data_IF_054524641706
#
_entry.id   IF_054524641706
#
_cell.length_a   1.000
_cell.length_b   1.000
_cell.length_c   1.000
_cell.angle_alpha   90.00
_cell.angle_beta   90.00
_cell.angle_gamma   90.00
#
_symmetry.space_group_name_H-M   'P 1'
#
loop_
_entity.id
_entity.type
_entity.pdbx_description
1 polymer ?
#
# COMPACT_ATOMS: atom_id res chain seq x y z
N UNK A 1 5.77 4.75 14.01
CA UNK A 1 5.71 3.36 13.87
C UNK A 1 7.46 3.68 12.43
N UNK A 2 8.05 2.73 12.90
CA UNK A 2 8.79 2.25 11.98
C UNK A 2 8.51 1.98 10.88
N UNK A 3 9.25 2.88 9.99
CA UNK A 3 8.87 2.52 8.53
C UNK A 3 8.52 0.79 8.13
N UNK A 4 10.13 0.27 8.79
CA UNK A 4 9.90 -1.44 8.05
C UNK A 4 9.07 -2.23 8.64
N UNK A 5 8.27 -1.71 9.90
CA UNK A 5 7.10 -2.14 10.34
C UNK A 5 5.93 -1.65 9.68
N UNK A 6 5.88 -0.75 8.68
CA UNK A 6 4.54 -0.20 7.86
C UNK A 6 4.95 -1.17 6.64
N UNK A 7 6.28 -1.08 5.88
CA UNK A 7 6.28 -1.84 4.46
C UNK A 7 5.87 -3.57 4.55
N UNK A 8 6.27 -3.67 6.02
CA UNK A 8 5.74 -5.46 6.16
C UNK A 8 3.98 -5.24 6.32
N UNK A 9 3.62 -4.91 7.23
CA UNK A 9 1.88 -4.33 6.71
C UNK A 9 1.90 -4.58 5.76
N UNK A 10 2.12 -3.15 5.00
CA UNK A 10 1.64 -2.91 3.36
C UNK A 10 1.93 -4.65 2.26
N UNK A 11 3.31 -5.08 2.42
CA UNK A 11 3.16 -6.04 1.42
C UNK A 11 1.92 -7.39 2.25
N UNK A 12 1.69 -7.39 3.48
CA UNK A 12 1.15 -8.49 3.94
C UNK A 12 -0.08 -8.14 3.05
N UNK A 13 -0.88 -7.16 3.62
CA UNK A 13 -2.12 -7.07 3.02
C UNK A 13 -2.08 -6.88 1.47
N UNK A 14 -0.73 -6.45 0.53
CA UNK A 14 -1.08 -6.66 -0.72
C UNK A 14 -0.94 -8.36 -1.20
N UNK A 15 -0.56 -8.79 -0.37
CA UNK A 15 -0.35 -10.56 -0.64
C UNK A 15 -1.61 -11.14 -0.50
N UNK A 16 -2.27 -10.35 0.58
CA UNK A 16 -3.79 -11.43 0.91
C UNK A 16 -4.48 -10.92 -0.60
N UNK A 17 -4.97 -9.47 -0.94
CA UNK A 17 -5.29 -9.60 -2.53
C UNK A 17 -4.74 -9.57 -3.55
N UNK A 18 -3.47 -10.26 -3.71
CA UNK A 18 -2.79 -10.45 -4.92
C UNK A 18 -3.40 -12.39 -4.78
N UNK A 19 -3.61 -12.93 -4.13
CA UNK A 19 -3.94 -14.43 -4.30
C UNK A 19 -5.55 -14.40 -4.13
N UNK A 20 -6.68 -12.95 -4.14
CA UNK A 20 -7.53 -13.51 -3.56
C UNK A 20 -8.63 -13.06 -5.11
N UNK A 21 -9.57 -14.06 -4.85
CA UNK A 21 -10.29 -14.05 -6.25
C UNK A 21 -10.35 -13.67 -7.89
N UNK A 22 -9.39 -13.79 -8.01
CA UNK A 22 -8.87 -13.62 -9.75
C UNK A 22 -8.49 -12.43 -10.04
N UNK A 23 -8.60 -10.81 -9.07
CA UNK A 23 -8.39 -10.05 -9.23
C UNK A 23 -7.32 -9.50 -10.45
N UNK A 24 -7.45 -8.59 -10.94
CA UNK A 24 -6.45 -8.01 -11.87
C UNK A 24 -5.30 -7.08 -11.13
N UNK A 25 -4.17 -6.32 -11.74
CA UNK A 25 -3.27 -6.38 -10.92
C UNK A 25 -3.64 -5.02 -10.48
N UNK A 26 -4.94 -3.94 -11.30
CA UNK A 26 -5.07 -2.86 -10.67
C UNK A 26 -6.64 -2.67 -9.78
N UNK A 27 -7.01 -3.97 -9.81
CA UNK A 27 -7.87 -4.22 -9.28
C UNK A 27 -7.52 -4.80 -7.71
N UNK A 28 -6.36 -5.18 -7.76
CA UNK A 28 -5.84 -5.77 -6.36
C UNK A 28 -5.31 -4.33 -5.75
N UNK A 29 -4.22 -3.88 -6.45
CA UNK A 29 -3.69 -2.46 -5.97
C UNK A 29 -4.92 -1.26 -5.84
N UNK A 30 -6.20 -1.44 -6.05
CA UNK A 30 -7.22 -0.23 -5.69
C UNK A 30 -7.78 -1.08 -4.53
N UNK A 31 -7.66 -2.37 -4.22
CA UNK A 31 -8.24 -2.96 -2.84
C UNK A 31 -7.26 -2.73 -1.83
N UNK A 32 -5.83 -2.83 -2.18
CA UNK A 32 -4.98 -2.36 -0.54
C UNK A 32 -5.03 -1.05 -0.61
N UNK A 33 -4.85 0.18 -1.34
CA UNK A 33 -5.00 1.36 -1.46
C UNK A 33 -6.30 1.68 -0.55
N UNK A 34 -7.47 1.35 -0.57
CA UNK A 34 -8.75 1.38 -0.15
C UNK A 34 -8.86 0.80 1.32
N UNK A 35 -7.70 -0.11 1.22
CA UNK A 35 -7.43 -0.60 3.00
C UNK A 35 -6.56 0.21 3.83
N UNK A 36 -5.82 0.68 3.18
CA UNK A 36 -4.55 1.44 4.38
C UNK A 36 -5.43 2.74 4.06
N UNK A 37 -6.23 3.40 3.25
CA UNK A 37 -7.69 4.60 3.23
C UNK A 37 -8.24 4.43 4.51
N UNK A 38 -8.34 3.15 4.65
CA UNK A 38 -9.84 2.84 5.78
C UNK A 38 -9.16 2.50 6.96
N UNK A 39 -8.43 1.44 7.09
CA UNK A 39 -7.78 1.27 8.12
C UNK A 39 -6.52 1.63 9.54
N UNK A 40 -6.06 2.51 8.22
CA UNK A 40 -4.44 3.24 8.95
C UNK A 40 -4.82 4.63 9.69
N UNK A 41 -4.24 4.79 10.71
CA UNK A 41 -4.42 6.10 10.94
C UNK A 41 -3.62 6.81 10.17
N UNK A 42 -3.88 8.44 9.60
CA UNK A 42 -3.20 9.07 8.75
C UNK A 42 -1.98 9.56 8.92
N UNK A 43 -1.44 9.20 10.27
CA UNK A 43 0.19 9.47 10.53
C UNK A 43 0.78 8.23 9.54
N UNK A 44 0.44 6.95 9.67
CA UNK A 44 1.04 6.03 8.74
C UNK A 44 0.68 5.90 7.69
N UNK A 45 -0.02 6.65 6.97
CA UNK A 45 -0.39 6.80 5.64
C UNK A 45 0.60 7.47 4.91
N UNK A 46 0.81 9.09 6.21
CA UNK A 46 1.66 9.91 5.67
C UNK A 46 2.85 9.04 5.27
N UNK A 47 3.51 8.63 6.36
CA UNK A 47 4.64 8.06 6.46
C UNK A 47 4.92 7.28 5.15
N UNK A 48 4.07 6.30 4.82
CA UNK A 48 4.44 5.40 3.96
C UNK A 48 4.24 6.34 2.21
N UNK A 49 3.17 7.25 2.38
CA UNK A 49 3.30 7.77 0.94
C UNK A 49 4.74 8.78 1.24
N UNK A 50 5.28 9.16 2.25
CA UNK A 50 6.45 10.10 2.30
C UNK A 50 7.68 8.89 2.03
N UNK A 51 7.55 7.83 1.94
CA UNK A 51 8.22 6.83 1.67
C UNK A 51 8.34 6.34 0.37
N UNK A 52 7.34 6.11 -0.20
CA UNK A 52 7.48 5.98 -1.89
C UNK A 52 7.88 7.18 -2.58
N UNK A 53 7.72 8.74 -1.93
CA UNK A 53 8.05 9.72 -2.80
C UNK A 53 9.53 9.63 -2.80
N UNK A 54 10.03 9.32 -1.40
CA UNK A 54 11.53 10.08 -0.93
C UNK A 54 12.39 8.73 -1.21
N UNK A 55 12.14 7.67 -1.29
CA UNK A 55 12.95 6.31 -1.34
C UNK A 55 12.57 5.43 -1.99
N UNK A 56 11.57 5.73 -2.98
CA UNK A 56 10.60 5.12 -4.17
C UNK A 56 9.52 3.61 -3.50
N UNK A 57 9.46 3.72 -2.23
CA UNK A 57 9.12 2.78 -1.76
C UNK A 57 9.44 1.45 -1.35
N UNK A 58 11.18 1.56 -0.93
CA UNK A 58 11.99 0.43 -1.05
C UNK A 58 11.43 -0.51 0.50
N UNK A 59 11.40 -1.84 -0.30
CA UNK A 59 10.88 -2.72 0.64
C UNK A 59 9.55 -3.34 0.36
N UNK A 60 8.63 -2.37 -0.58
CA UNK A 60 7.20 -2.70 -0.94
C UNK A 60 7.26 -3.16 -1.89
N UNK A 61 6.70 -4.75 -2.00
CA UNK A 61 6.36 -5.35 -3.36
C UNK A 61 5.68 -4.56 -4.21
N UNK A 62 5.97 -5.19 -5.70
CA UNK A 62 5.09 -4.43 -6.80
C UNK A 62 3.70 -4.14 -6.20
N UNK A 63 2.89 -5.30 -5.81
CA UNK A 63 1.57 -4.54 -5.60
C UNK A 63 1.44 -3.81 -4.58
N UNK A 64 1.87 -3.51 -3.57
CA UNK A 64 1.97 -2.69 -2.46
C UNK A 64 2.73 -1.37 -3.01
N UNK A 65 3.89 -1.10 -3.61
CA UNK A 65 3.83 -0.12 -4.46
C UNK A 65 2.88 0.32 -5.17
N UNK A 66 2.00 -0.42 -5.83
CA UNK A 66 0.67 0.61 -6.25
C UNK A 66 -0.20 1.04 -5.80
N UNK A 67 -0.63 -0.21 -4.85
CA UNK A 67 -1.57 0.61 -3.84
C UNK A 67 -1.39 1.75 -3.01
N UNK A 68 -0.22 1.61 -2.62
CA UNK A 68 0.31 3.17 -1.92
C UNK A 68 0.76 4.26 -3.04
N UNK A 69 0.84 3.91 -4.37
CA UNK A 69 1.27 5.02 -5.27
C UNK A 69 -0.72 5.84 -5.48
N UNK A 70 -1.34 4.50 -5.38
CA UNK A 70 -2.99 5.04 -5.90
C UNK A 70 -3.59 6.11 -4.70
N UNK A 71 -2.96 5.27 -3.39
CA UNK A 71 -3.16 6.55 -2.03
C UNK A 71 -2.85 7.63 -2.03
N UNK A 72 -1.70 7.74 -2.86
CA UNK A 72 -0.87 9.36 -2.77
C UNK A 72 -2.00 9.90 -3.69
N UNK A 73 -1.95 9.53 -4.73
CA UNK A 73 -2.69 9.60 -5.82
C UNK A 73 -4.10 10.63 -5.39
N UNK A 74 -4.56 10.28 -4.41
CA UNK A 74 -6.10 10.44 -4.01
C UNK A 74 -6.99 9.77 -4.83
N UNK A 75 -6.54 8.31 -5.32
CA UNK A 75 -7.53 7.74 -6.13
C UNK A 75 -8.11 6.48 -5.43
N UNK A 76 -8.57 6.85 -4.30
CA UNK A 76 -9.35 5.80 -3.19
C UNK A 76 -10.03 6.24 -2.21
#
# INVERSE_FOLDING_TARGET
>A
MKIEALVKMANQIAAFFDGEGGHDTEEAATLVATHLRRYWEPRMRTQMIDHLQSRGGDGLDELARKGVALLAAGKV
#
